data_IF_150464890352
#
_entry.id   IF_150464890352
#
_cell.length_a   1.000
_cell.length_b   1.000
_cell.length_c   1.000
_cell.angle_alpha   90.00
_cell.angle_beta   90.00
_cell.angle_gamma   90.00
#
_symmetry.space_group_name_H-M   'P 1'
#
loop_
_entity.id
_entity.type
_entity.pdbx_description
1 polymer ?
#
# COMPACT_ATOMS: atom_id res chain seq x y z
N UNK A 1 -0.97 11.53 7.30
CA UNK A 1 -0.22 11.29 8.94
C UNK A 1 1.00 11.71 8.58
N UNK A 2 1.55 12.76 8.91
CA UNK A 2 2.84 13.72 8.07
C UNK A 2 3.29 13.85 9.47
N UNK A 3 2.24 14.06 10.72
CA UNK A 3 2.48 15.22 11.55
C UNK A 3 2.97 13.77 12.74
N UNK A 4 4.24 14.37 13.80
CA UNK A 4 4.54 13.30 14.88
C UNK A 4 3.18 13.94 16.11
N UNK A 5 3.27 12.39 16.67
CA UNK A 5 2.40 12.10 17.63
C UNK A 5 2.58 11.91 18.80
N UNK A 6 2.16 12.80 19.95
CA UNK A 6 3.07 13.41 21.34
C UNK A 6 3.09 12.08 21.77
N UNK A 7 1.70 10.79 22.02
CA UNK A 7 1.88 9.63 22.43
C UNK A 7 2.45 8.21 21.81
N UNK A 8 3.25 8.63 20.61
CA UNK A 8 3.94 7.48 19.96
C UNK A 8 5.13 7.94 19.79
N UNK A 9 6.18 7.57 19.99
CA UNK A 9 7.68 7.59 19.85
C UNK A 9 7.82 7.53 18.10
N UNK A 10 9.12 7.92 17.86
CA UNK A 10 9.39 8.03 16.66
C UNK A 10 8.81 8.05 15.21
N UNK A 11 7.46 9.11 15.29
CA UNK A 11 6.48 9.50 14.12
C UNK A 11 6.91 10.59 13.88
N UNK A 12 6.14 10.87 12.64
CA UNK A 12 6.23 12.10 12.03
C UNK A 12 7.26 11.28 10.74
N UNK A 13 7.05 12.19 9.34
CA UNK A 13 7.73 12.05 8.11
C UNK A 13 8.36 13.48 8.20
N UNK A 14 9.50 13.16 7.65
CA UNK A 14 10.58 14.47 7.02
C UNK A 14 9.93 15.56 5.85
N UNK A 15 8.72 15.06 4.90
CA UNK A 15 8.25 15.52 3.96
C UNK A 15 6.80 15.74 4.85
N UNK A 16 5.76 16.81 3.80
CA UNK A 16 4.28 17.18 4.24
C UNK A 16 3.47 17.06 3.45
N UNK A 17 2.53 17.23 3.24
CA UNK A 17 1.46 17.06 2.36
C UNK A 17 1.50 17.96 1.31
N UNK A 18 1.80 19.41 1.54
CA UNK A 18 2.45 20.64 0.30
C UNK A 18 3.53 19.99 -0.33
N UNK A 19 4.91 19.01 -0.20
CA UNK A 19 5.92 18.65 -0.80
C UNK A 19 5.29 17.63 -1.73
N UNK A 20 3.88 16.94 -1.72
CA UNK A 20 3.84 15.92 -2.03
C UNK A 20 1.89 16.16 -3.65
N UNK A 21 1.57 17.27 -2.94
CA UNK A 21 0.26 17.80 -3.51
C UNK A 21 0.38 18.35 -4.63
N UNK A 22 1.56 19.48 -5.05
CA UNK A 22 1.70 19.52 -6.48
C UNK A 22 1.77 18.23 -7.79
N UNK A 23 2.37 17.46 -7.06
CA UNK A 23 2.30 16.14 -8.40
C UNK A 23 0.34 15.14 -8.13
N UNK A 24 0.36 15.74 -7.31
CA UNK A 24 -1.46 14.71 -7.41
C UNK A 24 -2.07 14.62 -8.59
N UNK A 25 -2.09 15.85 -9.57
CA UNK A 25 -2.42 15.71 -10.65
C UNK A 25 -2.14 15.02 -12.04
N UNK A 26 -0.95 14.89 -11.76
CA UNK A 26 -0.07 14.36 -12.49
C UNK A 26 -0.09 12.67 -12.39
N UNK A 27 0.46 12.35 -11.01
CA UNK A 27 0.15 11.00 -10.62
C UNK A 27 -1.48 10.48 -10.88
N UNK A 28 -2.26 11.40 -11.01
CA UNK A 28 -4.03 10.63 -11.43
C UNK A 28 -3.80 10.13 -12.61
N UNK A 29 -3.48 11.50 -13.63
CA UNK A 29 -3.21 10.85 -15.14
C UNK A 29 -2.33 9.66 -15.32
N UNK A 30 -1.51 9.49 -14.94
CA UNK A 30 -0.07 8.36 -14.88
C UNK A 30 -0.98 7.05 -14.82
N UNK A 31 -1.85 7.16 -13.31
CA UNK A 31 -2.27 5.72 -12.88
C UNK A 31 -4.12 5.93 -13.40
N UNK A 32 -4.27 7.01 -14.31
CA UNK A 32 -6.14 6.58 -14.46
C UNK A 32 -6.98 6.88 -13.57
N UNK A 33 -6.26 7.57 -12.46
CA UNK A 33 -7.05 7.82 -11.03
C UNK A 33 -8.38 8.69 -11.14
N UNK A 34 -9.40 8.41 -10.76
CA UNK A 34 -10.80 8.97 -10.74
C UNK A 34 -10.59 10.34 -9.80
N UNK A 35 -11.53 10.92 -9.69
CA UNK A 35 -11.02 12.23 -8.65
C UNK A 35 -11.24 12.21 -7.37
N UNK A 36 -10.55 12.41 -6.33
CA UNK A 36 -10.21 12.33 -5.16
C UNK A 36 -11.52 12.80 -4.25
N UNK A 37 -12.57 12.20 -4.12
CA UNK A 37 -13.32 12.65 -2.56
C UNK A 37 -13.20 12.77 -1.39
N UNK A 38 -13.63 13.87 -0.72
CA UNK A 38 -13.26 14.04 0.50
C UNK A 38 -13.61 13.01 2.07
N UNK A 39 -13.01 12.80 2.40
CA UNK A 39 -13.78 11.89 3.66
C UNK A 39 -14.93 12.14 4.12
N UNK A 40 -15.92 11.17 5.14
CA UNK A 40 -17.06 11.66 5.19
C UNK A 40 -16.98 11.50 6.88
N UNK A 41 -17.23 12.24 7.63
CA UNK A 41 -17.30 11.87 9.03
C UNK A 41 -18.60 11.04 9.57
N UNK A 42 -18.35 9.77 10.07
CA UNK A 42 -19.69 9.66 10.85
C UNK A 42 -19.69 9.62 11.89
N UNK A 43 -19.23 10.09 12.50
CA UNK A 43 -19.18 10.31 14.03
C UNK A 43 -17.63 10.85 14.55
N UNK A 44 -17.85 11.70 15.98
CA UNK A 44 -16.65 12.07 16.58
C UNK A 44 -15.70 11.43 16.63
N UNK A 45 -15.48 10.31 16.32
CA UNK A 45 -14.24 9.27 16.62
C UNK A 45 -14.50 8.76 15.64
N UNK A 46 -15.20 8.75 14.53
CA UNK A 46 -15.27 7.49 12.94
C UNK A 46 -15.58 8.53 11.70
N UNK A 47 -14.53 8.57 10.84
CA UNK A 47 -14.37 8.85 9.49
C UNK A 47 -14.57 7.84 8.81
N UNK A 48 -15.63 7.60 7.65
CA UNK A 48 -15.65 6.90 6.30
C UNK A 48 -14.75 7.64 5.05
N UNK A 49 -13.63 6.70 5.06
CA UNK A 49 -12.07 6.95 3.84
C UNK A 49 -12.72 7.00 3.08
N UNK A 50 -12.71 7.95 1.95
CA UNK A 50 -13.26 7.44 0.30
C UNK A 50 -12.23 7.18 -0.58
N UNK A 51 -12.44 5.95 -0.05
CA UNK A 51 -11.03 5.20 -1.03
C UNK A 51 -11.48 5.05 -2.85
N UNK A 52 -10.41 5.50 -3.58
CA UNK A 52 -10.42 5.37 -4.95
C UNK A 52 -9.73 4.20 -5.67
N UNK A 53 -9.78 3.77 -6.95
CA UNK A 53 -8.91 2.85 -7.39
C UNK A 53 -8.86 3.47 -8.85
N UNK A 54 -7.57 2.63 -8.96
CA UNK A 54 -7.05 2.67 -10.95
C UNK A 54 -7.59 1.48 -10.85
N UNK A 55 -8.02 1.60 -12.46
CA UNK A 55 -8.37 0.38 -13.77
C UNK A 55 -6.82 -0.92 -13.50
N UNK A 56 -6.16 -0.26 -12.54
CA UNK A 56 -4.92 -1.62 -12.83
C UNK A 56 -4.13 -0.89 -13.97
N UNK A 57 -3.63 0.25 -14.25
CA UNK A 57 -2.74 0.23 -15.58
C UNK A 57 -1.67 -0.41 -15.94
N UNK A 58 -1.48 -0.89 -16.88
CA UNK A 58 -0.55 -1.31 -17.76
C UNK A 58 0.58 -0.75 -18.61
N UNK A 59 1.23 -0.37 -17.41
CA UNK A 59 2.02 0.84 -17.84
C UNK A 59 3.07 0.84 -19.42
N UNK A 60 3.41 -0.97 -19.44
CA UNK A 60 4.01 -1.34 -20.90
C UNK A 60 3.11 -0.93 -21.92
N UNK A 61 1.83 -0.89 -22.00
CA UNK A 61 0.82 -0.85 -22.99
C UNK A 61 0.57 0.69 -22.97
N UNK A 62 0.36 1.33 -21.91
CA UNK A 62 0.39 2.79 -21.95
C UNK A 62 1.26 3.72 -22.28
N UNK A 63 2.49 3.58 -21.86
CA UNK A 63 3.68 4.44 -22.44
C UNK A 63 4.77 3.65 -22.86
N UNK A 64 4.41 2.17 -23.46
CA UNK A 64 5.93 1.42 -24.42
C UNK A 64 6.13 2.38 -25.27
N UNK A 65 5.23 3.10 -26.48
CA UNK A 65 5.15 3.35 -27.54
C UNK A 65 6.00 4.84 -27.49
N UNK A 66 5.66 5.63 -26.36
CA UNK A 66 6.16 6.92 -25.89
C UNK A 66 7.64 7.04 -25.56
N UNK A 67 8.06 5.51 -24.74
CA UNK A 67 9.73 5.00 -24.17
C UNK A 67 10.19 5.09 -25.50
N UNK A 68 10.06 4.08 -26.32
CA UNK A 68 10.38 3.53 -27.34
C UNK A 68 10.67 4.54 -28.37
N UNK A 69 10.00 5.55 -28.77
CA UNK A 69 10.24 6.61 -29.55
C UNK A 69 10.96 8.07 -28.90
N UNK A 70 11.13 8.15 -27.36
CA UNK A 70 12.13 8.49 -26.99
C UNK A 70 13.62 8.72 -27.02
N UNK A 71 14.04 9.60 -27.66
CA UNK A 71 15.75 9.87 -27.55
C UNK A 71 16.91 9.78 -26.28
N UNK A 72 15.84 9.98 -25.39
CA UNK A 72 16.80 10.43 -23.97
C UNK A 72 16.72 9.08 -22.66
N UNK A 73 15.51 8.67 -23.76
CA UNK A 73 15.02 7.33 -22.45
C UNK A 73 15.88 6.11 -22.84
N UNK A 74 16.29 4.91 -22.21
CA UNK A 74 16.76 3.67 -22.31
C UNK A 74 15.95 2.87 -21.28
N UNK A 75 15.25 1.79 -22.23
CA UNK A 75 14.55 0.74 -21.23
C UNK A 75 15.05 -0.40 -21.06
N UNK A 76 15.75 -0.96 -19.89
CA UNK A 76 16.54 -2.19 -20.25
C UNK A 76 15.92 -3.06 -18.96
N UNK A 77 15.17 -4.04 -19.59
CA UNK A 77 14.21 -5.41 -19.17
C UNK A 77 15.61 -6.19 -19.07
N UNK A 78 15.64 -7.22 -18.08
CA UNK A 78 15.88 -8.09 -17.57
C UNK A 78 17.53 -7.91 -17.17
N UNK A 79 17.63 -6.85 -16.13
CA UNK A 79 18.59 -6.39 -15.74
C UNK A 79 18.01 -5.84 -14.29
N UNK A 80 19.15 -6.03 -13.13
CA UNK A 80 18.76 -5.13 -12.40
C UNK A 80 20.28 -4.89 -11.90
N UNK A 81 20.50 -3.72 -11.03
CA UNK A 81 21.20 -3.16 -10.05
C UNK A 81 21.51 -3.93 -9.13
N UNK A 82 22.71 -4.49 -8.66
CA UNK A 82 23.17 -5.93 -7.38
C UNK A 82 23.53 -4.65 -6.56
N UNK A 83 24.44 -3.65 -6.75
CA UNK A 83 24.84 -3.17 -5.66
C UNK A 83 24.73 -1.67 -6.92
N UNK A 84 25.18 -0.35 -5.25
CA UNK A 84 25.72 0.86 -6.00
C UNK A 84 27.32 1.03 -5.58
N UNK A 85 27.72 1.60 -5.80
CA UNK A 85 29.24 2.39 -4.90
C UNK A 85 29.08 4.15 -5.04
N UNK A 86 29.57 4.54 -3.95
CA UNK A 86 29.44 6.08 -3.86
C UNK A 86 30.96 6.16 -2.99
N UNK A 87 31.18 7.08 -2.87
CA UNK A 87 32.35 8.08 -2.44
C UNK A 87 32.12 8.74 -1.38
N UNK A 88 31.41 8.88 -0.08
CA UNK A 88 30.86 9.39 0.61
C UNK A 88 30.11 10.91 0.58
N UNK A 89 30.19 11.04 -0.36
CA UNK A 89 29.52 12.49 -1.01
C UNK A 89 28.26 12.60 -2.39
N UNK A 90 28.53 11.27 -3.09
CA UNK A 90 28.32 10.96 -4.54
C UNK A 90 27.73 9.70 -4.61
N UNK A 91 26.63 8.67 -5.33
CA UNK A 91 26.68 7.34 -5.35
C UNK A 91 27.62 7.86 -7.06
N UNK A 92 28.56 6.89 -7.13
CA UNK A 92 29.44 7.04 -8.47
C UNK A 92 29.17 5.92 -9.30
N UNK A 93 28.48 4.88 -9.12
CA UNK A 93 28.23 3.98 -9.75
C UNK A 93 27.28 2.69 -9.21
N UNK A 94 26.53 1.69 -10.41
CA UNK A 94 26.31 0.77 -9.85
C UNK A 94 27.04 -0.76 -10.90
N UNK A 95 26.62 -1.44 -10.27
CA UNK A 95 26.79 -2.83 -10.41
C UNK A 95 25.87 -3.62 -11.34
N UNK A 96 25.55 -4.30 -12.57
CA UNK A 96 24.62 -4.61 -13.06
C UNK A 96 24.52 -6.27 -13.22
N UNK A 97 23.24 -6.35 -13.00
CA UNK A 97 23.25 -8.28 -13.53
C UNK A 97 22.27 -8.52 -14.38
N UNK A 98 22.79 -8.89 -15.54
CA UNK A 98 21.83 -9.64 -16.91
C UNK A 98 22.19 -10.51 -17.81
N UNK A 99 20.71 -11.43 -18.06
CA UNK A 99 21.03 -12.81 -18.28
C UNK A 99 21.64 -13.70 -17.65
N UNK A 100 21.53 -13.71 -15.98
CA UNK A 100 22.13 -14.83 -15.48
C UNK A 100 23.42 -14.61 -15.54
N UNK A 101 24.42 -13.21 -15.73
CA UNK A 101 25.60 -12.73 -15.80
C UNK A 101 26.21 -11.60 -15.32
N UNK A 102 27.30 -11.42 -14.64
CA UNK A 102 27.59 -10.02 -13.95
C UNK A 102 28.05 -8.96 -15.45
N UNK A 103 26.90 -8.03 -15.51
CA UNK A 103 26.76 -7.26 -17.25
C UNK A 103 27.70 -6.10 -16.75
N UNK A 104 28.71 -5.95 -15.64
CA UNK A 104 29.79 -4.68 -15.68
C UNK A 104 28.95 -3.40 -14.36
N UNK A 105 29.92 -2.95 -14.79
CA UNK A 105 29.77 -1.46 -13.95
C UNK A 105 28.99 -0.08 -14.72
N UNK A 106 28.44 0.56 -14.73
CA UNK A 106 27.04 1.90 -14.90
C UNK A 106 27.85 3.14 -14.38
N UNK A 107 27.90 4.11 -14.86
CA UNK A 107 27.97 5.37 -13.74
C UNK A 107 26.72 6.32 -15.11
N UNK A 108 26.29 7.06 -13.59
CA UNK A 108 25.92 8.54 -14.37
C UNK A 108 25.75 9.45 -13.36
N UNK A 109 25.35 10.59 -13.91
CA UNK A 109 25.19 12.12 -12.29
C UNK A 109 24.18 11.73 -11.45
N UNK A 110 23.55 10.86 -11.50
CA UNK A 110 22.21 10.54 -11.03
C UNK A 110 22.07 9.47 -10.83
N UNK A 111 21.37 8.65 -9.75
CA UNK A 111 20.75 7.47 -8.98
C UNK A 111 19.36 7.46 -8.39
N UNK A 112 18.26 7.25 -9.16
CA UNK A 112 16.86 7.24 -8.50
C UNK A 112 16.88 5.47 -8.41
N UNK A 113 15.99 4.92 -6.93
CA UNK A 113 16.04 3.80 -6.58
C UNK A 113 14.59 3.54 -6.69
N UNK A 114 13.81 3.14 -7.38
CA UNK A 114 12.40 2.70 -7.59
C UNK A 114 12.34 1.32 -7.46
N UNK A 115 13.08 0.50 -6.28
CA UNK A 115 12.63 -1.01 -7.01
C UNK A 115 11.63 -1.02 -5.49
N UNK A 116 10.76 -0.44 -4.81
CA UNK A 116 9.80 -0.66 -3.84
C UNK A 116 10.70 -0.43 -2.44
N UNK A 117 9.35 -0.29 -1.59
CA UNK A 117 10.08 -0.45 0.24
C UNK A 117 11.35 -1.55 0.77
N UNK A 118 11.01 -2.78 0.23
CA UNK A 118 11.79 -3.75 0.65
C UNK A 118 12.84 -4.00 -0.23
N UNK A 119 12.97 -3.74 -1.48
CA UNK A 119 13.87 -4.06 -2.19
C UNK A 119 14.71 -2.81 -2.13
N UNK A 120 14.42 -1.34 -2.50
CA UNK A 120 15.10 0.00 -1.86
C UNK A 120 15.97 -0.39 -0.69
N UNK A 121 15.52 -0.68 0.63
CA UNK A 121 16.49 -0.88 1.77
C UNK A 121 17.14 -1.62 1.78
N UNK A 122 16.96 -3.02 0.76
CA UNK A 122 17.72 -4.61 0.60
C UNK A 122 19.10 -3.64 -0.14
N UNK A 123 18.67 -3.19 -1.18
CA UNK A 123 20.21 -2.66 -2.21
C UNK A 123 20.96 -1.83 -1.46
N UNK A 124 20.37 -0.59 -0.63
CA UNK A 124 20.88 0.30 -0.03
C UNK A 124 21.70 0.02 1.11
N UNK A 125 21.01 -0.99 1.91
CA UNK A 125 21.95 -1.60 2.95
C UNK A 125 23.03 -2.48 2.38
N UNK A 126 23.13 -3.22 1.68
CA UNK A 126 23.84 -3.99 0.60
C UNK A 126 24.90 -3.18 0.40
N UNK A 127 24.75 -2.23 -0.24
CA UNK A 127 25.62 -1.03 -1.09
C UNK A 127 26.10 -0.52 0.16
N UNK A 128 25.66 -0.05 0.96
CA UNK A 128 26.61 0.56 2.14
C UNK A 128 27.44 -0.49 2.73
N UNK A 129 27.24 -1.37 3.10
CA UNK A 129 27.56 -2.33 3.18
C UNK A 129 28.90 -2.73 2.97
N UNK A 130 28.72 -2.77 1.89
CA UNK A 130 30.05 -3.37 0.38
C UNK A 130 31.00 -1.83 0.46
N UNK A 131 30.19 -0.67 0.37
CA UNK A 131 31.01 0.90 0.21
C UNK A 131 31.64 1.29 1.23
N UNK A 132 31.47 0.25 2.63
CA UNK A 132 32.35 1.00 4.05
C UNK A 132 31.22 2.28 4.06
N UNK A 133 30.15 2.83 4.01
CA UNK A 133 29.31 3.59 4.49
C UNK A 133 29.12 4.80 3.62
N UNK A 134 30.04 4.49 1.99
CA UNK A 134 29.94 5.43 0.72
C UNK A 134 28.40 5.49 0.21
N UNK A 135 27.70 4.70 0.19
CA UNK A 135 26.62 5.26 -0.63
C UNK A 135 25.70 5.88 0.56
N UNK A 136 25.37 5.36 1.69
CA UNK A 136 24.39 6.29 2.52
C UNK A 136 24.95 6.78 3.42
N UNK A 137 25.72 8.05 3.30
CA UNK A 137 26.17 8.26 5.20
C UNK A 137 25.50 8.90 5.83
N UNK A 138 25.84 8.44 7.06
CA UNK A 138 24.39 8.59 8.39
C UNK A 138 23.76 7.48 8.36
N UNK A 139 23.20 6.46 7.22
CA UNK A 139 22.42 5.32 7.51
C UNK A 139 21.57 5.15 8.65
N UNK A 140 21.24 5.90 9.69
CA UNK A 140 20.51 5.70 10.88
C UNK A 140 19.46 4.73 11.21
N UNK A 141 18.85 5.78 9.82
CA UNK A 141 17.16 5.00 9.39
C UNK A 141 17.23 3.80 8.28
N UNK A 142 18.21 3.57 7.70
CA UNK A 142 17.86 3.13 6.65
C UNK A 142 17.80 1.74 7.10
N UNK A 143 16.50 1.08 6.47
CA UNK A 143 15.88 -0.45 7.29
C UNK A 143 15.39 -0.60 8.43
N UNK A 144 15.40 0.86 8.46
CA UNK A 144 14.38 0.78 10.15
C UNK A 144 12.82 1.18 9.80
N UNK A 145 12.23 1.46 11.01
CA UNK A 145 10.81 1.68 11.15
C UNK A 145 9.72 1.92 9.92
N UNK A 146 9.91 0.01 9.75
CA UNK A 146 8.88 -0.24 8.83
C UNK A 146 7.76 -0.45 9.09
N UNK A 147 6.54 -0.50 8.27
CA UNK A 147 5.14 -0.02 9.30
C UNK A 147 4.16 -1.17 7.77
N UNK A 148 3.71 -2.27 8.56
CA UNK A 148 3.07 -3.06 7.59
C UNK A 148 1.62 -3.12 7.96
N UNK A 149 0.76 -3.38 7.48
CA UNK A 149 -1.13 -3.39 8.04
C UNK A 149 -1.68 -4.83 9.00
N UNK A 150 -1.09 -5.37 9.52
CA UNK A 150 -1.83 -6.14 10.57
C UNK A 150 -3.31 -6.23 10.14
N UNK A 151 -3.59 -7.41 9.64
CA UNK A 151 -5.30 -7.48 9.04
C UNK A 151 -5.65 -8.61 9.37
N UNK A 152 -6.78 -8.69 10.33
CA UNK A 152 -7.64 -9.65 10.69
C UNK A 152 -9.37 -9.51 10.29
N UNK A 153 -9.88 -10.51 10.20
CA UNK A 153 -11.38 -10.73 9.76
C UNK A 153 -11.85 -10.49 11.28
N UNK A 154 -12.82 -9.33 11.39
CA UNK A 154 -13.22 -9.01 12.77
C UNK A 154 -15.09 -10.02 12.88
N UNK A 155 -15.35 -10.29 11.27
CA UNK A 155 -17.06 -10.59 11.56
C UNK A 155 -17.54 -10.40 10.33
N UNK A 156 -18.59 -10.47 10.41
CA UNK A 156 -19.80 -10.85 8.92
C UNK A 156 -20.82 -9.62 9.89
N UNK A 157 -21.24 -8.38 8.90
CA UNK A 157 -22.13 -7.56 8.87
C UNK A 157 -23.01 -7.22 7.51
N UNK A 158 -24.08 -6.82 8.04
CA UNK A 158 -25.48 -6.68 6.82
C UNK A 158 -25.20 -5.33 6.59
N UNK A 159 -25.13 -4.75 5.19
CA UNK A 159 -25.16 -3.24 5.07
C UNK A 159 -25.95 -2.80 3.89
N UNK A 160 -26.86 -2.11 3.81
CA UNK A 160 -28.13 -1.86 2.93
C UNK A 160 -27.58 -1.07 1.85
N UNK A 161 -26.66 -0.56 1.72
CA UNK A 161 -26.11 0.47 0.75
C UNK A 161 -25.03 -0.15 -0.70
N UNK A 162 -25.05 0.55 -2.05
CA UNK A 162 -24.91 0.08 -3.32
C UNK A 162 -23.21 -0.10 -3.45
N UNK A 163 -22.37 0.26 -2.35
CA UNK A 163 -20.67 0.05 -2.62
C UNK A 163 -20.13 -0.93 -1.95
N UNK A 164 -19.95 -2.47 -2.95
CA UNK A 164 -19.78 -3.25 -2.16
C UNK A 164 -18.09 -3.34 -1.48
N UNK A 165 -17.82 -2.05 -0.75
CA UNK A 165 -16.54 -2.13 0.11
C UNK A 165 -16.74 -0.63 0.94
N UNK A 166 -16.64 -0.65 2.40
CA UNK A 166 -16.35 0.82 2.67
C UNK A 166 -15.13 0.49 3.73
N UNK A 167 -14.74 1.41 3.81
CA UNK A 167 -13.59 1.50 4.72
C UNK A 167 -13.63 2.90 5.76
N UNK A 168 -13.62 2.48 7.28
CA UNK A 168 -13.64 3.42 8.17
C UNK A 168 -12.24 3.70 8.45
N UNK A 169 -11.86 4.86 9.34
CA UNK A 169 -10.72 5.19 10.52
C UNK A 169 -10.89 5.86 11.52
N UNK A 170 -10.28 6.13 12.45
CA UNK A 170 -10.50 7.15 13.65
C UNK A 170 -10.17 8.49 13.00
N UNK A 171 -10.96 9.22 13.87
CA UNK A 171 -10.64 11.03 13.71
C UNK A 171 -9.66 10.93 14.15
N UNK A 172 -8.81 11.78 13.94
CA UNK A 172 -7.32 12.82 14.51
C UNK A 172 -7.86 12.74 15.89
N UNK A 173 -8.65 13.78 16.29
CA UNK A 173 -9.37 14.12 17.40
C UNK A 173 -9.42 12.56 18.56
N UNK A 174 -10.10 11.56 18.38
CA UNK A 174 -10.35 10.62 18.64
C UNK A 174 -9.05 9.57 19.02
N UNK A 175 -8.01 9.84 18.11
CA UNK A 175 -6.57 8.78 18.29
C UNK A 175 -5.49 9.87 19.42
N UNK A 176 -5.99 10.79 19.10
CA UNK A 176 -5.64 12.09 20.23
C UNK A 176 -5.94 12.07 21.56
N UNK A 177 -7.09 11.67 22.02
CA UNK A 177 -8.08 12.09 22.76
C UNK A 177 -7.72 10.32 23.83
N UNK A 178 -7.90 9.13 22.74
CA UNK A 178 -7.53 7.85 23.16
C UNK A 178 -6.16 7.30 23.19
N UNK A 179 -5.05 8.26 22.69
CA UNK A 179 -3.60 7.34 22.96
C UNK A 179 -3.89 6.67 21.64
N UNK A 180 -4.18 5.84 20.98
CA UNK A 180 -4.56 5.38 19.95
C UNK A 180 -3.62 5.38 17.96
N UNK A 181 -3.23 4.61 17.51
CA UNK A 181 -2.95 4.71 16.45
C UNK A 181 -4.07 4.41 15.32
N UNK A 182 -3.41 4.94 14.05
CA UNK A 182 -4.63 4.90 12.94
C UNK A 182 -4.72 3.37 12.75
N UNK A 183 -6.12 2.77 12.02
CA UNK A 183 -6.45 2.00 12.10
C UNK A 183 -7.44 1.79 10.92
N UNK A 184 -8.01 0.79 9.99
CA UNK A 184 -8.80 0.52 9.10
C UNK A 184 -9.85 -0.31 9.34
N UNK A 185 -10.75 0.15 9.68
CA UNK A 185 -12.13 -1.44 9.45
C UNK A 185 -12.19 -1.14 8.27
N UNK A 186 -12.91 -2.17 7.52
CA UNK A 186 -12.88 -2.76 6.11
C UNK A 186 -14.25 -3.52 5.87
N UNK A 187 -15.24 -3.24 5.50
CA UNK A 187 -16.34 -3.76 5.19
C UNK A 187 -16.24 -4.25 3.89
N UNK A 188 -16.17 -5.17 3.21
CA UNK A 188 -15.64 -6.32 1.87
C UNK A 188 -16.59 -7.02 1.33
N UNK A 189 -17.98 -6.68 0.40
CA UNK A 189 -18.52 -7.79 0.05
C UNK A 189 -18.26 -9.29 0.28
N UNK A 190 -18.78 -10.07 0.96
CA UNK A 190 -18.19 -11.30 0.87
C UNK A 190 -18.86 -12.75 -0.57
N UNK A 191 -17.65 -12.57 -1.22
CA UNK A 191 -17.64 -13.25 -2.68
C UNK A 191 -18.35 -14.71 -2.40
N UNK A 192 -19.79 -14.71 -1.87
CA UNK A 192 -20.57 -16.25 -1.48
C UNK A 192 -21.81 -15.65 -2.77
N UNK A 193 -20.99 -16.43 -4.23
CA UNK A 193 -21.72 -16.07 -4.61
C UNK A 193 -23.27 -17.62 -4.93
N UNK A 194 -24.52 -17.34 -5.23
CA UNK A 194 -25.77 -18.01 -4.88
C UNK A 194 -26.29 -18.56 -3.40
N UNK A 195 -26.22 -19.66 -3.75
CA UNK A 195 -27.02 -20.45 -2.39
C UNK A 195 -26.57 -19.80 -1.34
N UNK A 196 -24.88 -19.85 -0.84
CA UNK A 196 -24.08 -19.34 -0.35
C UNK A 196 -24.93 -17.87 0.70
N UNK A 197 -24.84 -17.00 -0.09
CA UNK A 197 -25.51 -15.73 -0.08
C UNK A 197 -26.60 -15.83 0.53
N UNK A 198 -27.89 -16.94 0.10
CA UNK A 198 -28.97 -17.17 0.61
C UNK A 198 -29.46 -17.26 1.42
N UNK A 199 -28.07 -18.48 2.09
CA UNK A 199 -28.13 -18.84 3.01
C UNK A 199 -27.65 -18.26 4.70
N UNK A 200 -26.74 -17.70 4.35
CA UNK A 200 -25.79 -16.38 5.21
C UNK A 200 -27.53 -15.65 5.52
N UNK A 201 -27.77 -15.01 4.38
CA UNK A 201 -29.18 -13.88 4.50
C UNK A 201 -30.37 -14.74 5.97
N UNK A 202 -30.35 -15.98 5.12
CA UNK A 202 -31.47 -16.79 5.90
C UNK A 202 -30.85 -17.17 7.56
N UNK A 203 -29.69 -17.12 7.61
CA UNK A 203 -29.44 -17.49 9.10
C UNK A 203 -29.38 -16.24 10.16
N UNK A 204 -29.29 -15.11 9.36
CA UNK A 204 -29.85 -13.66 10.23
C UNK A 204 -31.19 -13.33 9.91
N UNK A 205 -32.08 -13.74 9.04
CA UNK A 205 -33.41 -13.26 8.66
C UNK A 205 -34.23 -14.23 9.37
N UNK A 206 -34.08 -15.58 9.31
CA UNK A 206 -34.58 -16.54 9.73
C UNK A 206 -33.65 -17.72 10.27
N UNK A 207 -33.28 -17.75 11.41
CA UNK A 207 -32.25 -18.54 11.86
C UNK A 207 -32.89 -19.83 11.85
N UNK A 208 -33.81 -20.06 12.20
CA UNK A 208 -34.47 -21.55 12.04
C UNK A 208 -34.58 -22.57 10.65
N UNK A 209 -34.86 -21.72 9.58
CA UNK A 209 -34.67 -22.25 8.30
C UNK A 209 -33.07 -22.43 8.06
N UNK A 210 -32.48 -21.49 8.39
CA UNK A 210 -31.27 -21.59 8.11
C UNK A 210 -30.71 -22.43 8.46
N UNK A 211 -30.71 -22.56 10.13
CA UNK A 211 -30.13 -24.22 10.32
C UNK A 211 -31.00 -25.31 10.05
N UNK A 212 -31.86 -25.46 9.50
CA UNK A 212 -32.80 -26.75 8.88
C UNK A 212 -31.74 -26.78 7.88
N UNK A 213 -31.87 -25.89 6.99
CA UNK A 213 -30.78 -26.05 5.59
C UNK A 213 -29.36 -26.07 5.89
N UNK A 214 -28.68 -25.85 6.68
CA UNK A 214 -27.02 -25.56 7.14
C UNK A 214 -26.80 -27.28 7.25
N UNK A 215 -28.29 -27.98 8.45
CA UNK A 215 -27.90 -29.45 8.40
C UNK A 215 -28.08 -30.10 6.91
N UNK A 216 -28.56 -29.94 6.25
CA UNK A 216 -28.87 -30.39 5.24
C UNK A 216 -27.52 -30.82 4.11
N UNK A 217 -26.77 -29.20 4.51
CA UNK A 217 -25.26 -29.24 3.44
C UNK A 217 -24.31 -29.25 4.37
N UNK A 218 -24.19 -30.28 5.35
CA UNK A 218 -23.13 -30.55 6.05
C UNK A 218 -22.22 -29.34 6.73
N UNK A 219 -22.77 -28.33 6.30
CA UNK A 219 -22.51 -26.93 6.80
C UNK A 219 -22.40 -26.38 8.09
N UNK A 220 -21.60 -25.64 9.21
CA UNK A 220 -22.21 -25.18 10.21
C UNK A 220 -21.68 -23.59 10.52
N UNK A 221 -23.13 -22.83 9.96
CA UNK A 221 -22.98 -21.89 9.89
C UNK A 221 -23.71 -20.74 11.15
N UNK A 222 -22.59 -20.15 11.69
CA UNK A 222 -23.83 -19.64 12.69
C UNK A 222 -23.67 -17.82 12.68
N UNK A 223 -24.56 -17.14 12.35
CA UNK A 223 -24.62 -15.80 12.36
C UNK A 223 -24.59 -15.37 13.66
N UNK A 224 -22.78 -14.77 13.78
CA UNK A 224 -22.59 -14.27 15.02
C UNK A 224 -22.46 -13.07 14.94
N UNK A 225 -22.48 -11.30 15.05
CA UNK A 225 -21.92 -10.33 15.61
C UNK A 225 -20.66 -11.01 16.50
N UNK A 226 -19.73 -11.10 15.41
CA UNK A 226 -18.67 -11.47 16.65
C UNK A 226 -18.10 -9.83 17.10
N UNK A 227 -17.99 -9.49 18.07
CA UNK A 227 -17.95 -8.63 18.90
C UNK A 227 -15.83 -8.30 18.56
#
# INVERSE_FOLDING_TARGET
>A
DFEPKAWVPDTGWPIRRTDIEPYLPEVRDILDLPALRPDMPISDDIRWVQLIKSPAVRFAEKFGDELDKAKNIAVVLNTCATELTGDGKRVTGARLWSNGQDAGSFSADYFIVCTGGLENSRLLLWSNQRSNGGVVPNATALGRYWMEHPTFEGGNAFEVDAVNEAFFSPTLAAMERLQIMNFGIRLIETPYPGVKSLIADLACTAPDMAEWMSSKLSQRLRCAAQL
#
